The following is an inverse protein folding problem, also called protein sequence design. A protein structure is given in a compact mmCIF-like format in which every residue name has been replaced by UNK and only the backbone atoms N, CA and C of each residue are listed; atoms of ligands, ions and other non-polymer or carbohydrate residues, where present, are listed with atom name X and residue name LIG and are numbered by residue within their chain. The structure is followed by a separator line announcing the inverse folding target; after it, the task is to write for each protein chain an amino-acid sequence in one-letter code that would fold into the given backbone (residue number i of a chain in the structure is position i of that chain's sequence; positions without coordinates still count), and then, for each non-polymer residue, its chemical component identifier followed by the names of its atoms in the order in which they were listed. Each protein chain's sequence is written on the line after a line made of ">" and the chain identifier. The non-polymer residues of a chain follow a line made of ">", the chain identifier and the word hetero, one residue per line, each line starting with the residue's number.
data_IF_221845579340
#
_entry.id   IF_221845579340
#
_cell.length_a   1.000
_cell.length_b   1.000
_cell.length_c   1.000
_cell.angle_alpha   90.00
_cell.angle_beta   90.00
_cell.angle_gamma   90.00
#
_symmetry.space_group_name_H-M   'P 1'
#
loop_
_entity.id
_entity.type
_entity.pdbx_description
1 polymer ?
#
# COMPACT_ATOMS: atom_id res chain seq x y z
N UNK A 1 13.64 55.48 -20.63
CA UNK A 1 13.48 54.57 -19.39
C UNK A 1 13.26 53.32 -20.00
N UNK A 2 14.07 51.77 -19.80
CA UNK A 2 14.32 50.76 -20.42
C UNK A 2 12.89 50.10 -20.27
N UNK A 3 13.17 48.97 -21.18
CA UNK A 3 11.98 48.32 -21.58
C UNK A 3 12.49 46.62 -21.10
N UNK A 4 11.48 45.93 -20.23
CA UNK A 4 11.73 44.66 -20.09
C UNK A 4 10.86 44.08 -20.55
N UNK A 5 10.64 43.40 -22.14
CA UNK A 5 9.82 41.67 -22.27
C UNK A 5 10.12 40.98 -21.30
N UNK A 6 9.35 40.69 -20.13
CA UNK A 6 9.40 39.11 -19.46
C UNK A 6 8.83 38.15 -20.53
N UNK A 7 9.29 37.45 -21.15
CA UNK A 7 9.33 36.31 -22.12
C UNK A 7 8.75 35.41 -21.36
N UNK A 8 7.08 34.89 -22.02
CA UNK A 8 6.17 34.07 -21.80
C UNK A 8 7.22 32.34 -22.14
N UNK A 9 6.92 31.65 -21.32
CA UNK A 9 7.10 29.83 -21.91
C UNK A 9 6.04 29.20 -21.42
N UNK A 10 4.98 29.52 -21.53
CA UNK A 10 3.91 28.43 -21.08
C UNK A 10 4.44 27.19 -21.68
N UNK A 11 4.84 25.99 -21.50
CA UNK A 11 5.02 24.32 -22.07
C UNK A 11 3.52 23.96 -21.78
N UNK A 12 3.18 24.30 -22.61
CA UNK A 12 1.90 23.30 -23.09
C UNK A 12 2.45 21.87 -24.09
N UNK A 13 2.55 21.10 -23.57
CA UNK A 13 2.62 19.66 -24.19
C UNK A 13 1.22 18.60 -23.97
N UNK A 14 0.39 19.31 -25.07
CA UNK A 14 -0.81 18.04 -25.58
C UNK A 14 0.21 16.89 -26.51
N UNK A 15 0.07 15.85 -25.98
CA UNK A 15 0.37 14.62 -27.03
C UNK A 15 -0.14 13.47 -26.28
N UNK A 16 -1.85 13.49 -27.21
CA UNK A 16 -3.08 12.40 -27.30
C UNK A 16 -2.40 11.28 -26.79
N UNK A 17 -2.98 10.64 -26.28
CA UNK A 17 -3.09 8.52 -26.40
C UNK A 17 -3.10 8.47 -27.87
N UNK A 18 -1.95 7.36 -27.84
CA UNK A 18 -2.11 6.42 -28.64
C UNK A 18 -2.01 4.74 -28.61
N UNK A 19 -3.14 4.52 -28.45
CA UNK A 19 -3.62 3.30 -27.46
C UNK A 19 -2.75 1.63 -27.89
N UNK A 20 -1.90 1.18 -27.41
CA UNK A 20 -1.82 0.00 -27.64
C UNK A 20 -2.18 -1.44 -26.20
N UNK A 21 -3.37 -2.08 -26.93
CA UNK A 21 -3.54 -3.54 -26.02
C UNK A 21 -2.50 -4.27 -25.17
N UNK A 22 -3.08 -4.37 -24.16
CA UNK A 22 -1.91 -5.43 -23.05
C UNK A 22 -1.55 -6.76 -24.22
N UNK A 23 -0.15 -6.77 -24.48
CA UNK A 23 0.49 -8.05 -24.80
C UNK A 23 0.35 -9.08 -23.48
N UNK A 24 0.04 -10.33 -24.45
CA UNK A 24 -0.61 -11.57 -23.79
C UNK A 24 0.63 -12.73 -24.40
N UNK A 25 1.90 -11.80 -24.62
CA UNK A 25 2.52 -12.68 -25.40
C UNK A 25 4.27 -12.62 -24.52
N UNK A 26 4.51 -12.13 -23.41
CA UNK A 26 5.59 -12.15 -22.78
C UNK A 26 5.54 -13.25 -22.05
N UNK A 27 6.29 -14.47 -21.77
CA UNK A 27 7.01 -15.18 -20.83
C UNK A 27 8.03 -14.85 -20.28
N UNK A 28 8.23 -15.51 -18.76
CA UNK A 28 9.13 -15.68 -17.76
C UNK A 28 10.89 -14.71 -17.97
N UNK A 29 11.07 -13.59 -19.09
CA UNK A 29 12.25 -12.94 -19.15
C UNK A 29 11.76 -11.36 -18.78
N UNK A 30 11.21 -11.62 -17.85
CA UNK A 30 11.07 -10.50 -16.97
C UNK A 30 12.02 -9.89 -15.31
N UNK A 31 13.03 -10.23 -15.79
CA UNK A 31 14.37 -9.96 -14.85
C UNK A 31 15.56 -9.22 -15.78
N UNK A 32 15.35 -7.87 -16.47
CA UNK A 32 16.34 -7.04 -17.48
C UNK A 32 16.92 -6.58 -16.05
N UNK A 33 18.19 -7.48 -16.11
CA UNK A 33 19.33 -7.53 -14.93
C UNK A 33 19.84 -5.90 -14.63
N UNK A 34 19.74 -4.57 -15.83
CA UNK A 34 19.66 -3.64 -15.85
C UNK A 34 18.98 -3.16 -17.03
N UNK A 35 18.09 -2.48 -16.69
CA UNK A 35 17.38 -1.53 -18.08
C UNK A 35 15.99 -2.40 -19.20
N UNK A 36 14.92 -2.90 -18.23
CA UNK A 36 13.51 -2.61 -19.19
C UNK A 36 12.52 -2.19 -18.42
N UNK A 37 12.65 -0.68 -18.07
CA UNK A 37 11.78 0.39 -17.72
C UNK A 37 10.93 0.70 -18.77
N UNK A 38 9.86 0.48 -19.15
CA UNK A 38 9.05 1.45 -20.50
C UNK A 38 9.38 2.72 -20.36
N UNK A 39 9.23 3.08 -21.19
CA UNK A 39 9.78 4.86 -21.59
C UNK A 39 8.68 5.52 -20.37
N UNK A 40 8.97 6.21 -20.03
CA UNK A 40 7.93 7.04 -19.10
C UNK A 40 9.44 8.42 -19.65
N UNK A 41 8.35 9.36 -20.67
CA UNK A 41 8.52 10.30 -20.77
C UNK A 41 8.34 11.27 -19.49
N UNK A 42 9.23 12.62 -19.28
CA UNK A 42 8.74 13.54 -18.33
C UNK A 42 8.70 13.39 -17.25
N UNK A 43 9.70 12.20 -16.69
CA UNK A 43 9.25 12.26 -15.10
C UNK A 43 10.50 12.15 -15.11
N UNK A 44 10.94 13.29 -13.54
CA UNK A 44 12.35 13.61 -13.03
C UNK A 44 12.13 13.15 -11.73
N UNK A 45 13.29 11.44 -11.46
CA UNK A 45 13.28 11.68 -10.11
C UNK A 45 14.26 12.37 -9.04
N UNK A 46 14.59 12.83 -8.44
CA UNK A 46 15.23 13.49 -7.27
C UNK A 46 14.94 12.69 -6.02
N UNK A 47 16.34 12.10 -5.66
CA UNK A 47 16.75 11.30 -4.54
C UNK A 47 17.49 11.95 -3.87
N UNK A 48 17.66 12.23 -2.46
CA UNK A 48 18.86 12.39 -1.73
C UNK A 48 19.81 11.20 -1.27
N UNK A 49 21.42 11.53 -1.10
CA UNK A 49 22.20 10.55 -1.17
C UNK A 49 21.75 10.00 1.02
N UNK A 50 21.38 8.41 1.08
CA UNK A 50 21.30 7.68 2.17
C UNK A 50 21.62 8.27 3.46
N UNK A 51 23.05 8.84 2.94
CA UNK A 51 23.94 9.39 4.20
C UNK A 51 23.59 10.82 4.55
N UNK A 52 22.77 11.10 4.09
CA UNK A 52 22.08 12.62 4.26
C UNK A 52 20.84 12.35 4.85
N UNK A 53 19.88 11.48 4.72
CA UNK A 53 18.80 11.26 5.65
C UNK A 53 18.83 10.56 6.08
N UNK A 54 18.19 11.23 7.58
CA UNK A 54 17.64 10.73 8.74
C UNK A 54 16.74 9.47 8.64
N UNK A 55 17.26 8.24 8.55
CA UNK A 55 16.60 7.24 8.45
C UNK A 55 15.52 7.03 9.68
N UNK A 56 15.67 7.03 11.23
CA UNK A 56 14.93 6.44 11.56
C UNK A 56 14.09 7.62 12.17
N UNK A 57 14.23 8.91 12.60
CA UNK A 57 13.09 9.64 13.29
C UNK A 57 12.27 10.47 12.46
N UNK A 58 11.63 9.98 10.73
CA UNK A 58 10.32 10.48 10.37
C UNK A 58 10.04 9.16 10.34
N UNK A 59 10.46 7.97 10.84
CA UNK A 59 10.20 6.41 10.61
C UNK A 59 9.05 6.35 12.39
N UNK A 60 10.30 6.66 13.63
CA UNK A 60 9.30 6.86 14.67
C UNK A 60 8.18 7.31 15.21
N UNK A 61 8.02 9.23 14.64
CA UNK A 61 7.15 9.88 14.45
C UNK A 61 5.81 9.44 13.63
N UNK A 62 5.88 8.85 12.24
CA UNK A 62 4.81 8.33 12.10
C UNK A 62 4.15 6.88 11.84
N UNK A 63 5.18 5.97 12.46
CA UNK A 63 5.31 4.76 12.59
C UNK A 63 3.67 4.46 13.48
N UNK A 64 3.43 5.04 14.31
CA UNK A 64 1.94 5.10 15.53
C UNK A 64 0.96 5.84 14.56
N UNK A 65 1.08 6.57 13.84
CA UNK A 65 -0.42 6.90 13.27
C UNK A 65 -0.60 5.91 12.00
N UNK A 66 0.54 5.26 11.48
CA UNK A 66 0.56 4.54 9.85
C UNK A 66 0.01 3.11 10.45
N UNK A 67 0.25 2.41 11.45
CA UNK A 67 -0.12 0.97 12.51
C UNK A 67 -1.62 1.30 12.40
N UNK A 68 -1.85 2.61 13.44
CA UNK A 68 -3.42 2.80 13.11
C UNK A 68 -4.22 2.95 12.05
N UNK A 69 -3.60 3.42 11.43
CA UNK A 69 -4.39 3.94 9.89
C UNK A 69 -4.67 2.09 8.99
N UNK A 70 -3.70 1.68 9.16
CA UNK A 70 -3.82 0.32 8.27
C UNK A 70 -4.46 -0.58 9.28
N UNK A 71 -4.46 -0.58 10.80
CA UNK A 71 -5.46 -1.37 11.72
C UNK A 71 -6.76 -1.17 11.38
N UNK A 72 -6.94 0.04 11.42
CA UNK A 72 -8.21 0.45 11.33
C UNK A 72 -9.35 -0.03 9.59
N UNK A 73 -8.26 0.12 8.72
CA UNK A 73 -8.55 -0.20 7.53
C UNK A 73 -8.67 -1.40 7.12
N UNK A 74 -7.92 -2.38 8.10
CA UNK A 74 -7.88 -3.91 7.70
C UNK A 74 -9.33 -4.55 9.16
N UNK A 75 -9.46 -3.51 9.73
CA UNK A 75 -10.34 -4.29 11.42
C UNK A 75 -11.74 -4.62 10.65
N UNK A 76 -12.35 -4.67 9.54
CA UNK A 76 -13.53 -5.43 9.26
C UNK A 76 -13.38 -6.77 8.56
N UNK A 77 -11.68 -6.99 8.27
CA UNK A 77 -11.53 -8.40 7.65
C UNK A 77 -11.29 -9.38 8.75
N UNK A 78 -10.45 -8.84 10.16
CA UNK A 78 -9.76 -9.71 10.50
C UNK A 78 -10.85 -9.73 12.24
N UNK A 79 -11.20 -8.48 12.63
CA UNK A 79 -12.47 -8.82 13.37
C UNK A 79 -13.40 -9.72 13.74
N UNK A 80 -13.98 -9.87 12.39
CA UNK A 80 -15.45 -10.85 12.50
C UNK A 80 -14.70 -12.44 12.40
N UNK A 81 -13.47 -12.98 12.37
CA UNK A 81 -12.99 -14.35 12.14
C UNK A 81 -12.80 -14.55 13.64
N UNK A 82 -12.19 -13.35 14.24
CA UNK A 82 -11.63 -13.72 15.66
C UNK A 82 -12.87 -13.33 16.99
N UNK A 83 -13.77 -12.77 16.69
CA UNK A 83 -15.11 -12.68 17.32
C UNK A 83 -15.59 -13.95 17.43
N UNK A 84 -15.41 -14.44 16.09
CA UNK A 84 -16.19 -15.56 15.68
C UNK A 84 -15.71 -16.85 16.38
N UNK A 85 -14.05 -16.51 16.50
CA UNK A 85 -13.09 -17.86 16.86
C UNK A 85 -13.60 -17.73 18.61
N UNK A 86 -13.43 -17.07 19.25
CA UNK A 86 -13.90 -16.31 21.09
C UNK A 86 -15.04 -17.03 21.34
N UNK A 87 -16.32 -16.95 20.35
CA UNK A 87 -17.82 -17.09 20.94
C UNK A 87 -17.65 -18.61 20.60
N UNK A 88 -17.35 -19.35 19.73
CA UNK A 88 -17.38 -20.65 19.23
C UNK A 88 -16.40 -21.26 20.78
N UNK A 89 -15.42 -20.66 21.02
CA UNK A 89 -15.13 -21.75 22.02
C UNK A 89 -15.62 -21.45 23.53
N UNK A 90 -16.01 -20.09 23.65
CA UNK A 90 -17.21 -19.85 25.09
C UNK A 90 -17.78 -20.98 25.00
N UNK A 91 -18.94 -20.92 23.62
CA UNK A 91 -20.05 -21.69 23.32
C UNK A 91 -19.77 -23.19 23.78
N UNK A 92 -18.74 -23.55 23.28
CA UNK A 92 -18.38 -24.76 23.32
C UNK A 92 -17.70 -25.65 24.93
N UNK A 93 -17.00 -24.62 25.32
CA UNK A 93 -16.74 -24.48 26.96
C UNK A 93 -18.20 -24.81 27.75
N UNK A 94 -19.45 -23.71 27.82
CA UNK A 94 -20.42 -24.05 28.39
C UNK A 94 -21.52 -25.20 28.17
N UNK A 95 -21.44 -25.37 26.81
CA UNK A 95 -22.57 -26.66 26.45
C UNK A 95 -21.44 -27.94 26.86
N UNK A 96 -20.05 -28.30 26.85
CA UNK A 96 -19.86 -29.32 27.54
C UNK A 96 -19.38 -29.13 29.04
N UNK A 97 -19.24 -28.17 29.74
CA UNK A 97 -20.38 -28.12 31.29
C UNK A 97 -21.72 -28.34 31.57
N UNK A 98 -22.34 -27.55 30.73
CA UNK A 98 -23.95 -28.21 30.65
C UNK A 98 -24.10 -29.58 30.39
N UNK A 99 -23.72 -30.52 29.89
CA UNK A 99 -23.65 -32.19 29.33
C UNK A 99 -23.15 -32.60 30.74
N UNK A 100 -22.13 -32.45 30.95
CA UNK A 100 -21.26 -33.13 31.85
C UNK A 100 -22.41 -32.77 33.33
N UNK A 101 -22.88 -31.65 34.03
CA UNK A 101 -23.79 -31.90 34.59
C UNK A 101 -24.97 -32.74 34.75
N UNK A 102 -25.74 -33.03 33.66
CA UNK A 102 -26.61 -33.43 33.11
C UNK A 102 -26.53 -34.77 33.22
N UNK A 103 -25.22 -35.31 33.22
CA UNK A 103 -24.91 -37.19 33.33
C UNK A 103 -24.79 -37.45 34.24
N UNK A 104 -24.27 -36.66 35.11
CA UNK A 104 -23.90 -36.72 37.32
C UNK A 104 -25.07 -36.90 37.60
N UNK A 105 -26.32 -36.12 37.49
CA UNK A 105 -27.90 -36.36 37.90
C UNK A 105 -28.50 -37.67 37.46
#
# INVERSE_FOLDING_TARGET
>A
MSFRASSVLAFRASSSLRAGKPRNDVPLAMSKWWGSYKAQDGVVTQQLSPYEQQAIMPWVRTWPKRLMTKFTSTALDWVPPFVLMIGLVEWSEWKHSDIAHHHRD
#
